data_IF_914839803203
#
_entry.id   IF_914839803203
#
_cell.length_a   1.000
_cell.length_b   1.000
_cell.length_c   1.000
_cell.angle_alpha   90.00
_cell.angle_beta   90.00
_cell.angle_gamma   90.00
#
_symmetry.space_group_name_H-M   'P 1'
#
loop_
_entity.id
_entity.type
_entity.pdbx_description
1 polymer ?
#
# COMPACT_ATOMS: atom_id res chain seq x y z
N UNK A 1 -5.72 18.86 -10.99
CA UNK A 1 -6.91 18.93 -9.63
C UNK A 1 -6.98 17.55 -9.07
N UNK A 2 -6.40 17.73 -7.77
CA UNK A 2 -6.56 16.35 -7.13
C UNK A 2 -7.79 16.12 -6.66
N UNK A 3 -8.46 15.58 -7.10
CA UNK A 3 -9.39 14.71 -6.69
C UNK A 3 -9.44 13.93 -5.30
N UNK A 4 -9.63 14.48 -4.32
CA UNK A 4 -9.88 13.74 -2.91
C UNK A 4 -10.51 12.49 -2.57
N UNK A 5 -10.10 11.96 -3.84
CA UNK A 5 -10.82 10.30 -4.14
C UNK A 5 -10.08 9.68 -3.19
N UNK A 6 -10.37 8.45 -2.56
CA UNK A 6 -9.83 7.26 -2.08
C UNK A 6 -10.82 6.16 -2.63
N UNK A 7 -9.50 4.88 -3.07
CA UNK A 7 -10.46 3.87 -3.83
C UNK A 7 -9.96 2.94 -2.55
N UNK A 8 -10.87 2.35 -2.30
CA UNK A 8 -11.22 0.94 -1.60
C UNK A 8 -10.97 -0.07 -2.33
N UNK A 9 -10.26 -0.93 -2.21
CA UNK A 9 -10.54 -2.59 -3.22
C UNK A 9 -10.59 -3.41 -1.89
N UNK A 10 -11.45 -4.35 -1.53
CA UNK A 10 -11.53 -5.21 -1.42
C UNK A 10 -11.14 -6.69 -1.98
N UNK A 11 -10.17 -7.32 -1.20
CA UNK A 11 -9.47 -8.46 -1.71
C UNK A 11 -10.39 -9.71 -1.16
N UNK A 12 -10.64 -10.40 -2.03
CA UNK A 12 -10.68 -11.95 -1.56
C UNK A 12 -11.51 -13.04 -2.42
N UNK A 13 -11.88 -14.16 -1.86
CA UNK A 13 -12.33 -15.31 -3.52
C UNK A 13 -13.88 -14.96 -3.52
N UNK A 14 -13.73 -15.36 -4.76
CA UNK A 14 -16.16 -15.17 -4.98
C UNK A 14 -15.85 -15.56 -3.69
N UNK A 15 -16.36 -16.57 -3.62
CA UNK A 15 -17.21 -17.12 -2.41
C UNK A 15 -17.79 -15.75 -1.17
N UNK A 16 -16.34 -15.36 -0.57
CA UNK A 16 -16.37 -14.18 0.43
C UNK A 16 -16.71 -12.91 0.04
N UNK A 17 -16.75 -12.90 -0.98
CA UNK A 17 -17.31 -11.58 -2.19
C UNK A 17 -18.56 -11.47 -2.08
N UNK A 18 -19.31 -12.76 -2.28
CA UNK A 18 -20.36 -12.87 -3.15
C UNK A 18 -21.36 -12.56 -1.63
N UNK A 19 -21.18 -12.90 -0.29
CA UNK A 19 -21.84 -12.06 0.28
C UNK A 19 -21.57 -11.01 1.47
N UNK A 20 -20.74 -10.11 0.44
CA UNK A 20 -20.61 -8.86 1.48
C UNK A 20 -20.95 -7.72 0.07
N UNK A 21 -22.12 -7.07 1.29
CA UNK A 21 -22.98 -5.47 1.26
C UNK A 21 -20.96 -4.33 1.04
N UNK A 22 -20.89 -4.27 -0.04
CA UNK A 22 -20.25 -3.32 -0.59
C UNK A 22 -20.95 -1.54 -0.01
N UNK A 23 -20.39 -0.59 0.24
CA UNK A 23 -21.16 1.06 0.49
C UNK A 23 -21.08 1.44 -0.94
N UNK A 24 -21.97 2.42 -1.22
CA UNK A 24 -21.96 2.85 -2.07
C UNK A 24 -21.13 3.69 -2.32
N UNK A 25 -20.26 3.68 -4.00
CA UNK A 25 -19.41 5.00 -4.05
C UNK A 25 -19.81 6.46 -4.33
N UNK A 26 -19.15 7.34 -3.75
CA UNK A 26 -19.64 8.50 -4.11
C UNK A 26 -18.13 9.55 -4.32
N UNK A 27 -18.22 10.75 -4.31
CA UNK A 27 -17.47 12.02 -4.94
C UNK A 27 -16.11 11.81 -4.58
N UNK A 28 -16.34 11.08 -2.83
CA UNK A 28 -14.67 10.97 -2.38
C UNK A 28 -13.94 9.69 -2.34
N UNK A 29 -15.18 8.54 -2.24
CA UNK A 29 -15.02 7.33 -1.67
C UNK A 29 -15.42 6.74 -2.94
N UNK A 30 -14.01 5.93 -3.62
CA UNK A 30 -14.92 4.47 -4.55
C UNK A 30 -14.65 3.29 -3.80
N UNK A 31 -15.53 2.23 -3.98
CA UNK A 31 -15.23 0.96 -3.31
C UNK A 31 -15.57 -0.42 -4.63
N UNK A 32 -14.13 -0.72 -4.97
CA UNK A 32 -13.95 -1.68 -5.94
C UNK A 32 -14.29 -3.12 -5.07
N UNK A 33 -14.21 -4.36 -5.78
CA UNK A 33 -14.29 -5.77 -4.85
C UNK A 33 -12.97 -6.37 -6.00
N UNK A 34 -12.21 -6.82 -5.86
CA UNK A 34 -11.33 -7.72 -6.40
C UNK A 34 -11.55 -9.03 -6.21
N UNK A 35 -12.03 -10.58 -6.89
CA UNK A 35 -11.85 -11.76 -7.08
C UNK A 35 -10.62 -12.10 -7.92
N UNK A 36 -10.07 -13.24 -6.76
CA UNK A 36 -8.82 -14.12 -7.42
C UNK A 36 -9.01 -15.42 -7.58
N UNK A 37 -9.63 -15.30 -8.60
CA UNK A 37 -10.34 -16.95 -9.58
C UNK A 37 -8.84 -17.68 -9.00
N UNK A 38 -7.73 -17.39 -10.12
CA UNK A 38 -6.02 -17.73 -10.60
C UNK A 38 -5.33 -17.15 -10.41
N UNK A 39 -3.93 -17.35 -9.69
CA UNK A 39 -3.04 -16.74 -9.25
C UNK A 39 -1.97 -15.75 -10.08
N UNK A 40 -1.85 -16.19 -11.41
CA UNK A 40 -1.51 -15.56 -12.41
C UNK A 40 -2.50 -14.15 -12.99
N UNK A 41 -3.63 -14.75 -13.37
CA UNK A 41 -4.26 -13.54 -13.94
C UNK A 41 -4.68 -12.40 -12.50
N UNK A 42 -4.24 -12.93 -11.31
CA UNK A 42 -4.61 -12.07 -10.27
C UNK A 42 -3.82 -10.94 -10.30
N UNK A 43 -2.27 -11.08 -10.59
CA UNK A 43 -1.70 -9.90 -10.39
C UNK A 43 -1.82 -9.04 -11.49
N UNK A 44 -1.93 -9.49 -12.71
CA UNK A 44 -2.85 -8.42 -13.69
C UNK A 44 -3.64 -7.53 -13.87
N UNK A 45 -4.95 -8.52 -13.27
CA UNK A 45 -6.34 -7.92 -12.63
C UNK A 45 -5.95 -6.82 -11.41
N UNK A 46 -5.60 -6.94 -10.80
CA UNK A 46 -5.16 -6.06 -9.21
C UNK A 46 -4.32 -4.95 -9.86
N UNK A 47 -3.26 -5.02 -10.95
CA UNK A 47 -2.39 -3.66 -11.51
C UNK A 47 -3.25 -3.38 -12.27
N UNK A 48 -4.20 -3.91 -13.02
CA UNK A 48 -5.19 -3.14 -13.69
C UNK A 48 -5.96 -2.43 -12.80
N UNK A 49 -6.28 -3.41 -12.19
CA UNK A 49 -8.21 -2.13 -11.20
C UNK A 49 -7.42 -1.17 -10.35
N UNK A 50 -5.99 -1.17 -9.82
CA UNK A 50 -5.51 -0.30 -9.38
C UNK A 50 -5.02 1.00 -10.69
N UNK A 51 -4.70 0.42 -11.84
CA UNK A 51 -4.32 1.83 -12.43
C UNK A 51 -5.69 2.37 -13.25
N UNK A 52 -7.11 1.70 -13.65
CA UNK A 52 -8.63 2.25 -13.76
C UNK A 52 -8.87 3.01 -12.42
N UNK A 53 -8.17 2.49 -11.48
CA UNK A 53 -9.00 3.05 -9.78
C UNK A 53 -8.96 4.87 -9.97
N UNK A 54 -10.23 5.39 -9.95
CA UNK A 54 -10.03 6.77 -9.77
C UNK A 54 -9.24 7.59 -8.49
N UNK A 55 -9.09 6.73 -7.25
CA UNK A 55 -8.47 7.40 -6.74
C UNK A 55 -6.62 7.64 -6.53
N UNK A 56 -6.11 8.55 -6.02
CA UNK A 56 -4.90 8.57 -5.70
C UNK A 56 -4.19 8.00 -4.27
N UNK A 57 -5.06 7.72 -3.16
CA UNK A 57 -4.44 7.08 -2.31
C UNK A 57 -5.61 5.28 -2.42
N UNK A 58 -4.76 4.30 -2.72
CA UNK A 58 -5.39 2.92 -2.15
C UNK A 58 -5.24 2.69 -0.95
N UNK A 59 -6.59 1.50 -0.62
CA UNK A 59 -6.50 0.81 0.05
C UNK A 59 -7.32 -0.14 -0.18
N UNK A 60 -6.13 -1.13 -0.11
CA UNK A 60 -6.21 -2.82 0.24
C UNK A 60 -7.40 -3.00 1.22
N UNK A 61 -7.99 -4.08 1.32
CA UNK A 61 -8.76 -4.84 2.67
C UNK A 61 -8.96 -5.77 2.33
N UNK A 62 -8.79 -6.72 3.82
CA UNK A 62 -9.70 -7.94 3.86
C UNK A 62 -10.84 -7.97 3.63
N UNK A 63 -11.59 -9.42 2.94
CA UNK A 63 -12.77 -9.28 2.73
C UNK A 63 -13.13 -9.35 4.56
N UNK A 64 -14.55 -8.03 4.59
CA UNK A 64 -15.37 -8.23 6.25
C UNK A 64 -14.85 -7.18 6.39
N UNK A 65 -13.80 -6.43 6.68
CA UNK A 65 -12.87 -5.27 7.20
C UNK A 65 -12.71 -4.12 6.04
N UNK A 66 -14.44 -3.68 6.52
CA UNK A 66 -14.70 -2.20 6.28
C UNK A 66 -13.95 -1.14 6.96
N UNK A 67 -13.10 0.24 7.16
CA UNK A 67 -12.99 1.01 7.88
C UNK A 67 -14.19 1.61 8.07
N UNK A 68 -13.97 2.17 9.85
CA UNK A 68 -15.15 3.17 10.60
C UNK A 68 -15.34 4.81 10.01
N UNK A 69 -15.91 4.89 10.37
CA UNK A 69 -16.03 6.75 10.05
C UNK A 69 -14.74 7.59 10.69
N UNK A 70 -13.96 7.38 11.82
CA UNK A 70 -12.83 7.97 11.97
C UNK A 70 -11.96 7.66 11.02
N UNK A 71 -11.14 6.67 10.64
CA UNK A 71 -10.61 6.07 9.77
C UNK A 71 -10.62 6.65 8.71
N UNK A 72 -11.71 6.78 7.91
CA UNK A 72 -12.29 7.04 6.77
C UNK A 72 -11.70 8.37 6.86
N UNK A 73 -12.21 9.64 7.57
CA UNK A 73 -11.76 10.82 7.76
C UNK A 73 -10.09 11.19 8.31
N UNK A 74 -9.55 10.63 8.38
CA UNK A 74 -8.23 10.26 8.36
C UNK A 74 -7.18 9.95 6.83
N UNK A 75 -8.05 8.85 6.64
CA UNK A 75 -7.18 8.55 4.95
C UNK A 75 -7.90 9.64 4.13
N UNK A 76 -9.39 10.21 3.95
CA UNK A 76 -9.44 11.58 3.67
C UNK A 76 -8.27 12.55 3.87
N UNK A 77 -7.81 12.68 5.07
CA UNK A 77 -6.69 13.82 4.76
C UNK A 77 -5.54 13.40 4.54
N UNK A 78 -5.28 12.46 4.35
CA UNK A 78 -4.25 11.80 3.99
C UNK A 78 -4.27 11.51 2.10
N UNK A 79 -4.93 11.66 1.49
CA UNK A 79 -5.29 11.84 0.11
C UNK A 79 -5.12 13.27 -0.40
N UNK A 80 -5.42 13.74 0.21
CA UNK A 80 -5.30 15.44 -0.24
C UNK A 80 -3.79 15.66 0.17
N UNK A 81 -2.56 14.89 0.43
CA UNK A 81 -1.91 15.49 1.05
C UNK A 81 -0.74 14.52 -0.18
N UNK A 82 0.31 15.49 -0.85
CA UNK A 82 0.71 14.90 -2.23
C UNK A 82 1.90 14.52 -1.95
N UNK A 83 2.40 13.35 -0.79
CA UNK A 83 3.54 13.14 -0.50
C UNK A 83 3.24 11.22 -0.62
N UNK A 84 4.23 10.53 -1.52
CA UNK A 84 4.56 9.03 -1.40
C UNK A 84 4.75 8.40 -0.30
N UNK A 85 2.87 7.86 0.37
CA UNK A 85 3.22 7.51 1.23
C UNK A 85 2.60 5.95 1.39
N UNK A 86 2.86 5.40 2.44
CA UNK A 86 1.71 3.96 2.61
C UNK A 86 2.21 3.93 3.95
N UNK A 87 1.16 2.68 4.22
CA UNK A 87 1.22 2.04 5.87
C UNK A 87 -0.37 1.37 6.19
N UNK A 88 0.31 0.41 7.48
CA UNK A 88 -0.66 -0.13 7.96
C UNK A 88 -1.91 0.80 8.61
N UNK A 89 -3.30 -0.06 8.34
CA UNK A 89 -4.10 0.39 9.86
C UNK A 89 -5.20 -0.73 9.78
N UNK A 90 -5.63 -0.37 11.32
CA UNK A 90 -6.43 -1.23 12.01
C UNK A 90 -7.87 -0.23 11.70
N UNK A 91 -8.82 -1.12 11.66
CA UNK A 91 -10.21 -0.71 11.61
C UNK A 91 -10.78 -0.72 12.90
N UNK A 92 -10.48 -0.98 13.94
CA UNK A 92 -11.38 -0.57 15.28
C UNK A 92 -10.53 -0.71 16.53
N UNK A 93 -9.06 -0.20 16.51
CA UNK A 93 -8.99 1.20 17.75
C UNK A 93 -9.07 2.04 17.39
N UNK A 94 -8.98 3.38 18.51
CA UNK A 94 -8.86 4.56 18.19
C UNK A 94 -7.59 5.34 17.79
N UNK A 95 -7.92 6.00 16.15
CA UNK A 95 -6.88 6.30 15.40
C UNK A 95 -6.30 7.71 15.77
N UNK A 96 -6.57 8.22 16.85
CA UNK A 96 -6.24 9.06 17.55
C UNK A 96 -5.16 9.43 18.07
N UNK A 97 -3.77 9.42 17.41
CA UNK A 97 -2.68 10.10 18.38
C UNK A 97 -1.28 8.95 17.23
N UNK A 98 -1.11 7.40 17.90
CA UNK A 98 -0.22 7.10 17.31
C UNK A 98 0.31 6.23 15.84
N UNK A 99 -0.41 6.99 15.20
CA UNK A 99 0.37 6.69 13.47
C UNK A 99 0.64 7.61 12.97
N UNK A 100 0.50 9.09 13.72
CA UNK A 100 1.18 10.20 13.05
C UNK A 100 2.83 10.42 13.57
N UNK A 101 2.51 10.12 14.75
CA UNK A 101 3.82 9.50 15.87
C UNK A 101 4.71 8.70 15.33
N UNK A 102 4.29 7.29 15.39
CA UNK A 102 4.75 6.15 14.47
C UNK A 102 5.05 6.56 13.27
N UNK A 103 4.85 7.39 12.08
CA UNK A 103 5.44 7.78 11.14
C UNK A 103 6.72 8.52 11.09
N UNK A 104 6.94 9.05 12.50
CA UNK A 104 8.33 9.75 12.70
C UNK A 104 9.56 8.58 13.31
N UNK A 105 8.83 7.50 13.55
CA UNK A 105 9.49 6.40 14.19
C UNK A 105 9.66 5.19 13.66
N UNK A 106 9.26 5.40 12.46
CA UNK A 106 9.08 3.63 11.42
C UNK A 106 10.22 3.91 10.83
N UNK A 107 11.23 4.48 11.09
CA UNK A 107 12.66 3.57 10.11
C UNK A 107 13.18 2.22 10.33
N UNK A 108 12.88 1.86 11.65
CA UNK A 108 13.88 0.53 12.28
C UNK A 108 12.68 -0.53 12.84
N UNK A 109 11.89 -0.68 13.23
CA UNK A 109 10.46 -2.06 13.66
C UNK A 109 9.70 -1.97 13.17
N UNK A 110 9.05 -2.27 12.02
CA UNK A 110 7.81 -3.06 11.13
C UNK A 110 8.53 -4.41 10.73
N UNK A 111 8.44 -5.51 11.06
CA UNK A 111 8.52 -6.96 10.46
C UNK A 111 7.40 -7.77 10.56
N UNK A 112 6.87 -7.40 11.44
CA UNK A 112 5.89 -8.32 11.84
C UNK A 112 4.40 -8.65 11.07
N UNK A 113 3.99 -9.08 9.74
CA UNK A 113 3.13 -9.77 9.02
C UNK A 113 1.69 -8.98 10.05
N UNK A 114 0.96 -8.06 9.18
CA UNK A 114 -0.06 -7.85 10.39
C UNK A 114 -1.37 -8.65 10.51
N UNK A 115 -1.93 -8.68 11.62
CA UNK A 115 -3.14 -9.36 11.48
C UNK A 115 -4.17 -9.57 10.44
N UNK A 116 -5.20 -10.07 10.61
CA UNK A 116 -5.99 -10.40 9.68
C UNK A 116 -7.18 -9.40 9.45
N UNK A 117 -7.42 -8.69 10.55
CA UNK A 117 -7.91 -7.00 10.62
C UNK A 117 -7.87 -5.85 10.49
N UNK A 118 -6.14 -6.22 9.25
CA UNK A 118 -5.70 -4.53 9.06
C UNK A 118 -5.40 -4.96 7.54
N UNK A 119 -5.76 -3.14 7.47
CA UNK A 119 -5.62 -3.19 5.90
C UNK A 119 -4.33 -2.43 5.46
N UNK A 120 -4.02 -2.11 4.14
CA UNK A 120 -2.69 -1.67 3.61
C UNK A 120 -3.66 -0.70 3.04
N UNK A 121 -2.56 0.74 3.10
CA UNK A 121 -3.53 2.13 2.27
C UNK A 121 -1.87 2.23 1.57
N UNK A 122 -1.64 2.95 0.36
CA UNK A 122 -0.11 3.53 -0.28
C UNK A 122 -1.23 4.29 -1.07
N UNK A 123 -0.43 5.60 -1.20
CA UNK A 123 -0.60 6.20 -2.91
C UNK A 123 -0.35 5.66 -4.02
N UNK A 124 -0.76 5.84 -4.85
CA UNK A 124 -0.78 5.36 -6.42
C UNK A 124 0.66 5.69 -7.09
N UNK A 125 1.04 6.57 -7.04
CA UNK A 125 2.03 6.91 -7.57
C UNK A 125 3.79 6.33 -6.70
N UNK A 126 3.36 5.96 -5.37
CA UNK A 126 3.56 4.71 -4.58
C UNK A 126 4.43 3.48 -5.35
N UNK A 127 3.10 2.51 -5.47
CA UNK A 127 2.55 1.96 -6.02
C UNK A 127 3.40 1.44 -7.47
N UNK A 128 3.42 2.71 -8.40
CA UNK A 128 3.97 2.20 -9.54
C UNK A 128 5.70 2.60 -9.20
N UNK A 129 5.62 3.64 -8.49
CA UNK A 129 7.28 3.47 -8.33
C UNK A 129 8.14 2.58 -7.57
N UNK A 130 7.45 1.60 -7.15
CA UNK A 130 7.88 0.14 -6.60
C UNK A 130 7.85 -1.00 -7.85
N UNK A 131 7.16 -0.75 -8.90
CA UNK A 131 7.10 -1.75 -10.21
C UNK A 131 5.68 -2.42 -9.86
N UNK A 132 4.40 -2.29 -9.35
CA UNK A 132 3.68 -2.49 -8.78
C UNK A 132 3.52 -3.61 -8.23
N UNK A 133 2.18 -4.82 -8.30
CA UNK A 133 2.30 -6.17 -7.42
C UNK A 133 3.09 -6.56 -7.88
N UNK A 134 4.12 -7.86 -7.39
CA UNK A 134 4.61 -8.33 -8.28
C UNK A 134 3.88 -10.10 -7.86
N UNK A 135 4.91 -11.25 -7.58
CA UNK A 135 4.00 -12.61 -7.84
C UNK A 135 3.61 -12.83 -6.53
N UNK A 136 1.92 -12.83 -6.76
CA UNK A 136 1.04 -13.20 -5.40
C UNK A 136 1.78 -14.65 -5.16
N UNK A 137 2.36 -14.68 -3.97
CA UNK A 137 2.46 -16.05 -3.23
C UNK A 137 1.37 -15.98 -2.16
N UNK A 138 1.17 -16.05 -1.31
CA UNK A 138 0.33 -16.49 0.20
C UNK A 138 -0.75 -15.44 0.55
N UNK A 139 -0.06 -14.12 0.47
CA UNK A 139 -1.21 -13.05 0.28
C UNK A 139 -0.71 -12.24 -0.65
N UNK A 140 -1.46 -10.98 -1.07
CA UNK A 140 -1.05 -9.59 -1.74
C UNK A 140 -0.90 -8.77 -0.40
N UNK A 141 -0.90 -8.83 1.00
CA UNK A 141 -0.57 -7.73 1.14
C UNK A 141 0.82 -8.12 2.01
N UNK A 142 1.22 -9.35 2.09
CA UNK A 142 2.53 -9.56 2.45
C UNK A 142 3.73 -9.32 1.01
N UNK A 143 3.10 -9.64 -0.07
CA UNK A 143 4.11 -9.08 -1.42
C UNK A 143 4.02 -7.60 -1.53
N UNK A 144 2.77 -7.10 -1.62
CA UNK A 144 3.12 -5.20 -1.83
C UNK A 144 3.47 -4.72 -0.54
N UNK A 145 3.89 -5.06 0.89
CA UNK A 145 4.42 -4.16 1.77
C UNK A 145 5.81 -4.96 2.21
N UNK A 146 6.70 -6.30 1.20
CA UNK A 146 7.92 -6.36 0.94
C UNK A 146 8.08 -5.70 0.18
N UNK A 147 7.31 -5.14 -0.78
CA UNK A 147 8.25 -4.20 -2.04
C UNK A 147 7.96 -2.42 -0.89
N UNK A 148 7.12 -2.21 -0.62
CA UNK A 148 7.37 -0.69 0.13
C UNK A 148 8.57 -0.64 1.09
N UNK A 149 8.70 -1.97 1.97
CA UNK A 149 9.44 -1.96 2.70
C UNK A 149 11.13 -2.10 1.74
N UNK A 150 11.37 -2.95 1.09
CA UNK A 150 12.84 -2.87 0.09
C UNK A 150 13.06 -1.66 -0.09
N UNK A 151 12.29 -0.49 -0.62
CA UNK A 151 12.84 0.78 -0.63
C UNK A 151 12.63 1.42 0.64
N UNK A 152 12.50 1.62 1.32
CA UNK A 152 12.78 2.00 2.91
C UNK A 152 14.59 1.19 3.45
N UNK A 153 14.67 -0.02 2.97
CA UNK A 153 16.09 -0.67 2.91
C UNK A 153 17.10 0.04 2.98
N UNK A 154 17.91 0.56 4.00
CA UNK A 154 19.11 1.42 3.59
C UNK A 154 19.82 1.13 2.53
N UNK A 155 20.23 1.47 1.66
CA UNK A 155 21.14 0.82 0.61
C UNK A 155 22.41 1.12 0.64
N UNK A 156 23.03 0.54 1.82
CA UNK A 156 24.34 1.12 1.95
C UNK A 156 25.22 1.45 0.57
N UNK A 157 26.01 2.96 0.28
CA UNK A 157 26.49 3.46 0.02
C UNK A 157 27.16 2.66 -1.15
N UNK A 158 27.05 2.30 -2.09
CA UNK A 158 27.70 1.89 -2.95
C UNK A 158 29.30 2.79 -3.20
N UNK A 159 30.85 1.89 -3.09
CA UNK A 159 31.85 2.41 -2.71
C UNK A 159 32.03 3.16 -3.88
N UNK A 160 32.55 4.44 -4.14
CA UNK A 160 32.82 5.62 -5.17
C UNK A 160 33.55 4.91 -6.20
N UNK A 161 33.30 4.92 -7.31
CA UNK A 161 33.79 4.10 -8.59
C UNK A 161 34.50 5.38 -8.93
N UNK A 162 34.95 6.07 -7.99
CA UNK A 162 36.13 6.82 -8.73
C UNK A 162 37.56 6.56 -7.59
N UNK A 163 37.74 5.65 -7.98
CA UNK A 163 39.35 4.83 -7.42
C UNK A 163 40.39 6.27 -7.64
N UNK A 164 41.02 6.79 -6.91
CA UNK A 164 41.65 7.63 -7.13
C UNK A 164 42.77 6.87 -7.02
N UNK A 165 43.86 6.33 -7.73
CA UNK A 165 45.02 5.65 -8.12
C UNK A 165 45.96 6.83 -7.24
N UNK A 166 45.97 6.60 -6.21
CA UNK A 166 47.71 6.97 -5.62
C UNK A 166 48.02 5.81 -5.62
N UNK A 167 49.47 6.34 -6.74
CA UNK A 167 50.89 5.14 -6.82
C UNK A 167 50.61 4.39 -7.76
N UNK A 168 50.55 5.25 -8.95
CA UNK A 168 51.34 4.62 -10.40
C UNK A 168 52.85 4.99 -10.02
N UNK A 169 53.46 4.33 -9.59
CA UNK A 169 55.09 4.12 -9.79
C UNK A 169 54.85 3.97 -10.92
N UNK A 170 55.22 4.93 -11.94
CA UNK A 170 55.98 4.80 -13.52
C UNK A 170 57.37 4.44 -13.37
N UNK A 171 57.51 3.22 -13.68
CA UNK A 171 59.53 2.98 -13.30
C UNK A 171 60.09 3.93 -14.27
#
# INVERSE_FOLDING_TARGET
MNQELITYIVLGSHKRLKGLKLPTSNHCEEFLSSNFENKNTSETELNDLITNSKGSLIVLLPPSSLPNKPSREVLKKMSKIDISSWGWFEFNKNINSNIIQKFRKISAKVRSIPNLEQGIFFTKRLYFSVGGIGKLGESPFKEISKRFYSRFDPQKPLPALIIRTKNLDIY
#
